data_IF_034088656372
#
_entry.id   IF_034088656372
#
_cell.length_a   1.000
_cell.length_b   1.000
_cell.length_c   1.000
_cell.angle_alpha   90.00
_cell.angle_beta   90.00
_cell.angle_gamma   90.00
#
_symmetry.space_group_name_H-M   'P 1'
#
loop_
_entity.id
_entity.type
_entity.pdbx_description
1 polymer ?
#
# COMPACT_ATOMS: atom_id res chain seq x y z
N UNK A 1 4.92 1.33 10.85
CA UNK A 1 5.41 1.03 9.96
C UNK A 1 5.07 0.52 8.99
N UNK A 2 3.96 0.11 8.51
CA UNK A 2 3.52 -0.46 7.05
C UNK A 2 3.34 0.23 6.19
N UNK A 3 3.11 1.74 6.14
CA UNK A 3 3.66 2.69 5.06
C UNK A 3 4.85 2.35 4.65
N UNK A 4 5.82 2.46 4.77
CA UNK A 4 7.29 2.14 5.05
C UNK A 4 7.94 0.73 4.11
N UNK A 5 7.45 -0.45 4.73
CA UNK A 5 7.01 -1.67 3.85
C UNK A 5 6.70 -1.74 2.62
N UNK A 6 5.15 -1.17 2.46
CA UNK A 6 4.68 -1.06 1.98
C UNK A 6 5.60 -0.20 0.16
N UNK A 7 6.11 1.02 1.00
CA UNK A 7 6.63 1.70 -0.35
C UNK A 7 7.90 0.86 -0.98
N UNK A 8 8.93 0.30 -0.09
CA UNK A 8 9.82 -0.25 0.05
C UNK A 8 9.37 -2.12 -0.78
N UNK A 9 8.38 -2.66 -0.51
CA UNK A 9 7.72 -3.57 -1.56
C UNK A 9 7.54 -2.77 -2.98
N UNK A 10 7.50 -1.97 -3.41
CA UNK A 10 6.84 -1.17 -4.52
C UNK A 10 7.97 -0.68 -5.40
N UNK A 11 8.85 -0.08 -4.75
CA UNK A 11 10.70 0.20 -5.16
C UNK A 11 11.28 -1.26 -5.17
N UNK A 12 11.30 -2.34 -5.09
CA UNK A 12 11.59 -3.44 -4.88
C UNK A 12 10.77 -4.61 -6.46
N UNK A 13 9.86 -3.87 -6.59
CA UNK A 13 9.40 -4.27 -7.83
C UNK A 13 9.30 -3.87 -8.95
N UNK A 14 9.55 -2.42 -9.11
CA UNK A 14 9.51 -1.42 -10.06
C UNK A 14 11.29 -1.13 -10.39
N UNK A 15 12.08 -1.31 -9.39
CA UNK A 15 13.46 -0.76 -9.91
C UNK A 15 13.82 -2.32 -8.82
N UNK A 16 14.13 -3.33 -9.12
CA UNK A 16 14.70 -5.02 -8.62
C UNK A 16 16.13 -4.62 -8.01
N UNK A 17 17.09 -3.39 -8.73
CA UNK A 17 18.32 -3.33 -7.85
C UNK A 17 18.54 -2.18 -6.88
N UNK A 18 17.13 -1.88 -6.59
CA UNK A 18 17.58 -0.15 -5.93
C UNK A 18 17.45 -0.45 -4.55
N UNK A 19 16.75 -1.49 -4.17
CA UNK A 19 16.68 -1.91 -2.61
C UNK A 19 17.10 -3.47 -2.52
N UNK A 20 18.34 -3.92 -2.16
CA UNK A 20 18.82 -5.42 -1.64
C UNK A 20 18.51 -5.76 -0.55
N UNK A 21 18.69 -7.12 -0.36
CA UNK A 21 18.89 -8.05 0.63
C UNK A 21 18.01 -8.08 1.81
N UNK A 22 18.07 -8.64 2.92
CA UNK A 22 17.32 -8.83 3.96
C UNK A 22 17.03 -7.37 4.59
N UNK A 23 17.79 -6.38 4.48
CA UNK A 23 17.70 -5.31 5.12
C UNK A 23 17.34 -3.92 4.30
N UNK A 24 17.01 -4.20 3.32
CA UNK A 24 15.59 -3.32 1.88
C UNK A 24 14.88 -2.68 2.74
N UNK A 25 14.35 -3.03 4.00
CA UNK A 25 12.95 -2.23 4.33
C UNK A 25 13.61 -1.53 5.67
N UNK A 26 14.68 -1.50 5.88
CA UNK A 26 15.87 -0.95 7.36
C UNK A 26 16.10 0.34 6.34
N UNK A 27 16.43 -0.02 5.28
CA UNK A 27 17.18 1.23 4.25
C UNK A 27 16.38 2.10 4.07
N UNK A 28 15.44 1.52 3.39
CA UNK A 28 14.17 3.11 2.79
C UNK A 28 13.94 3.25 4.17
N UNK A 29 13.52 2.89 5.34
CA UNK A 29 13.02 3.71 6.57
C UNK A 29 14.14 4.67 7.14
N UNK A 30 15.56 4.25 6.77
CA UNK A 30 16.69 5.32 7.56
C UNK A 30 16.10 6.32 6.59
N UNK A 31 15.70 6.45 5.07
CA UNK A 31 16.15 7.44 4.21
C UNK A 31 14.18 8.19 4.45
N UNK A 32 13.39 7.51 4.33
CA UNK A 32 12.69 8.31 5.40
C UNK A 32 12.83 9.07 6.55
N UNK A 33 12.99 8.77 6.86
CA UNK A 33 13.19 9.58 8.63
C UNK A 33 14.30 10.50 7.83
N UNK A 34 15.36 11.09 7.15
CA UNK A 34 15.67 12.08 6.84
C UNK A 34 14.73 13.62 6.11
N UNK A 35 13.74 12.69 5.92
CA UNK A 35 13.06 13.69 5.37
C UNK A 35 11.41 13.86 5.85
N UNK A 36 11.34 13.11 7.25
CA UNK A 36 10.05 13.20 8.45
C UNK A 36 9.93 11.51 9.04
N UNK A 37 8.80 12.03 9.68
CA UNK A 37 7.87 10.88 9.87
C UNK A 37 7.60 9.79 8.83
N UNK A 38 7.21 8.60 9.22
CA UNK A 38 6.49 7.34 9.04
C UNK A 38 5.46 7.37 8.40
N UNK A 39 4.44 8.14 9.18
CA UNK A 39 3.20 8.19 8.81
C UNK A 39 3.00 9.57 7.46
N UNK A 40 4.47 10.27 7.26
CA UNK A 40 3.75 11.72 6.37
C UNK A 40 4.26 11.15 5.14
N UNK A 41 3.14 11.25 4.17
CA UNK A 41 3.38 11.36 3.02
C UNK A 41 4.54 12.08 2.21
N UNK A 42 4.36 13.13 2.63
CA UNK A 42 5.28 13.89 1.94
C UNK A 42 6.90 13.31 2.26
N UNK A 43 6.98 12.55 2.81
CA UNK A 43 8.67 12.25 3.51
C UNK A 43 8.58 10.75 2.30
N UNK A 44 7.20 10.00 2.49
CA UNK A 44 7.61 8.91 1.30
C UNK A 44 7.70 9.26 0.12
N UNK A 45 7.32 10.55 -0.19
CA UNK A 45 7.59 11.21 -1.87
C UNK A 45 8.71 11.10 -2.13
N UNK A 46 9.44 12.11 -0.73
CA UNK A 46 11.11 12.37 -0.96
C UNK A 46 11.96 10.91 -1.41
N UNK A 47 11.70 10.17 -0.33
CA UNK A 47 12.37 8.81 0.02
C UNK A 47 12.27 8.07 -1.39
N UNK A 48 10.84 7.89 -2.10
CA UNK A 48 10.74 7.15 -3.21
C UNK A 48 11.46 7.90 -4.09
N UNK A 49 11.87 9.46 -4.73
CA UNK A 49 12.40 10.27 -5.26
C UNK A 49 13.96 9.78 -5.24
N UNK A 50 14.65 9.70 -4.29
CA UNK A 50 15.84 8.93 -3.70
C UNK A 50 16.32 7.61 -4.48
N UNK A 51 15.34 7.22 -4.40
CA UNK A 51 15.25 5.65 -5.14
C UNK A 51 15.03 5.59 -6.58
N UNK A 52 14.70 6.53 -7.00
CA UNK A 52 14.88 7.00 -8.86
C UNK A 52 12.96 6.74 -8.61
N UNK A 53 11.95 6.89 -7.92
CA UNK A 53 10.82 6.37 -8.07
C UNK A 53 9.98 7.64 -8.22
N UNK A 54 9.18 8.53 -9.18
CA UNK A 54 8.22 9.11 -8.53
C UNK A 54 7.02 8.34 -8.08
N UNK A 55 6.66 9.05 -6.63
CA UNK A 55 4.87 8.91 -6.15
C UNK A 55 4.68 9.89 -5.98
N UNK A 56 3.08 9.50 -6.55
CA UNK A 56 1.89 10.61 -6.21
C UNK A 56 1.05 9.84 -4.97
N UNK A 57 0.67 10.77 -4.30
CA UNK A 57 -0.24 10.85 -2.94
C UNK A 57 -1.59 11.07 -3.53
N UNK A 58 -3.29 10.64 -3.12
CA UNK A 58 -4.31 10.85 -3.86
C UNK A 58 -5.21 10.57 -2.53
N UNK A 59 -6.41 11.34 -1.91
CA UNK A 59 -7.20 10.91 -1.04
C UNK A 59 -8.48 10.74 -1.76
N UNK A 60 -8.84 10.53 -2.54
CA UNK A 60 -10.00 10.56 -3.90
C UNK A 60 -9.91 9.55 -5.16
N UNK A 61 -8.99 8.51 -4.04
CA UNK A 61 -9.56 6.83 -4.95
C UNK A 61 -10.48 6.23 -5.47
N UNK A 62 -11.10 5.65 -6.38
CA UNK A 62 -12.20 4.84 -6.77
C UNK A 62 -11.66 3.41 -7.01
N UNK A 63 -12.29 2.21 -7.02
CA UNK A 63 -11.93 1.02 -7.48
C UNK A 63 -11.56 1.37 -9.21
N UNK A 64 -12.48 2.27 -10.01
CA UNK A 64 -11.12 1.78 -11.15
C UNK A 64 -10.00 2.86 -11.09
N UNK A 65 -9.58 3.66 -10.41
CA UNK A 65 -8.45 4.20 -10.13
C UNK A 65 -7.51 2.64 -9.69
N UNK A 66 -7.79 2.26 -9.05
CA UNK A 66 -7.30 1.25 -8.99
C UNK A 66 -6.99 0.39 -10.14
N UNK A 67 -7.69 0.19 -10.08
CA UNK A 67 -7.60 -1.19 -11.59
C UNK A 67 -6.97 -0.62 -12.72
N UNK A 68 -7.25 0.61 -13.39
CA UNK A 68 -6.36 1.34 -14.23
C UNK A 68 -4.87 1.27 -13.95
N UNK A 69 -4.62 1.59 -12.60
CA UNK A 69 -3.27 1.25 -12.43
C UNK A 69 -2.73 0.20 -12.48
N UNK A 70 -3.25 -1.05 -12.22
CA UNK A 70 -3.13 -2.30 -12.35
C UNK A 70 -2.93 -2.72 -13.92
N UNK A 71 -3.71 -1.93 -14.81
CA UNK A 71 -3.82 -2.30 -16.03
C UNK A 71 -2.36 -2.08 -16.60
N UNK A 72 -2.24 -0.79 -16.33
CA UNK A 72 -1.21 -0.14 -16.98
C UNK A 72 0.43 -1.03 -16.11
N UNK A 73 0.01 -1.78 -15.30
CA UNK A 73 1.32 -2.73 -15.07
C UNK A 73 2.08 -2.13 -13.53
N UNK A 74 1.54 -1.62 -12.97
CA UNK A 74 2.04 -0.93 -11.64
C UNK A 74 0.85 -0.98 -10.48
N UNK A 75 1.79 -1.26 -9.65
CA UNK A 75 1.28 -1.57 -7.97
C UNK A 75 1.01 -0.43 -7.75
N UNK A 76 -0.07 -0.80 -6.23
CA UNK A 76 -0.80 1.13 -5.76
C UNK A 76 -0.74 0.40 -4.22
N UNK A 77 -0.03 1.59 -3.29
CA UNK A 77 -0.06 1.43 -2.24
C UNK A 77 -1.11 1.97 -1.93
N UNK A 78 -2.45 1.30 -0.91
CA UNK A 78 -3.52 1.09 -0.08
C UNK A 78 -3.38 2.06 1.28
N UNK A 79 -4.70 2.69 1.48
CA UNK A 79 -4.30 3.30 3.05
C UNK A 79 -5.58 2.85 3.66
N UNK A 80 -5.87 2.12 4.48
CA UNK A 80 -7.13 1.57 5.16
C UNK A 80 -7.04 1.74 6.60
N UNK A 81 -8.47 1.12 7.03
CA UNK A 81 -9.08 1.19 8.24
C UNK A 81 -8.81 -0.11 8.61
N UNK A 82 -8.14 -1.03 9.55
CA UNK A 82 -8.11 -2.42 9.54
C UNK A 82 -8.45 -3.03 11.01
N UNK A 83 -9.61 -2.02 11.98
CA UNK A 83 -9.91 -2.53 12.97
C UNK A 83 -11.62 -2.40 12.93
N UNK A 84 -12.18 -2.88 13.60
CA UNK A 84 -13.43 -3.14 13.65
C UNK A 84 -14.44 -3.79 12.69
N UNK A 85 -15.55 -3.81 12.92
CA UNK A 85 -16.32 -4.56 11.82
C UNK A 85 -16.56 -3.69 10.54
N UNK A 86 -16.49 -4.54 9.63
CA UNK A 86 -16.48 -4.14 7.79
C UNK A 86 -17.82 -3.12 8.10
N UNK A 87 -18.87 -3.02 8.66
CA UNK A 87 -19.95 -1.99 8.40
C UNK A 87 -19.28 -0.59 9.12
N UNK A 88 -18.64 -0.71 10.27
CA UNK A 88 -17.91 0.36 11.04
C UNK A 88 -16.66 0.44 11.08
N UNK A 89 -15.46 0.23 10.36
CA UNK A 89 -14.28 0.40 10.23
C UNK A 89 -14.10 1.66 10.77
N UNK A 90 -12.45 1.53 11.53
CA UNK A 90 -12.15 2.16 12.27
C UNK A 90 -10.57 1.82 12.64
N UNK A 91 -9.73 2.70 13.87
CA UNK A 91 -8.53 2.66 13.91
C UNK A 91 -7.64 3.50 12.94
N UNK A 92 -6.42 3.24 13.82
CA UNK A 92 -5.55 3.93 12.97
C UNK A 92 -4.91 3.00 11.50
N UNK A 93 -4.44 3.86 10.67
CA UNK A 93 -4.71 3.44 9.17
C UNK A 93 -3.51 2.39 9.18
N UNK A 94 -3.56 1.70 8.22
CA UNK A 94 -2.76 0.81 7.68
C UNK A 94 -2.66 0.65 6.09
N UNK A 95 -0.90 0.35 5.91
CA UNK A 95 -1.26 0.56 4.14
C UNK A 95 -1.28 -0.80 3.88
N UNK A 96 -1.28 -1.19 2.75
CA UNK A 96 -0.75 -2.30 1.79
C UNK A 96 -1.07 -2.02 0.38
N UNK A 97 0.13 -3.08 -0.14
CA UNK A 97 0.27 -2.49 -1.55
C UNK A 97 -0.47 -3.40 -2.46
N UNK A 98 -1.57 -2.86 -3.16
CA UNK A 98 -2.35 -3.62 -4.57
C UNK A 98 -1.57 -4.09 -5.29
N UNK A 99 -1.20 -5.35 -5.76
CA UNK A 99 -0.72 -5.79 -7.22
C UNK A 99 -0.90 -6.64 -8.27
N UNK A 100 -2.41 -6.66 -7.79
CA UNK A 100 -3.77 -7.58 -9.02
C UNK A 100 -4.60 -7.58 -8.36
N UNK A 101 -5.89 -8.42 -9.67
CA UNK A 101 -6.88 -8.51 -9.35
C UNK A 101 -7.19 -10.18 -9.53
N UNK A 102 -8.17 -10.71 -8.84
CA UNK A 102 -8.55 -12.07 -9.24
C UNK A 102 -9.80 -12.67 -9.40
N UNK A 103 -10.64 -12.05 -9.99
CA UNK A 103 -12.28 -12.65 -9.91
C UNK A 103 -12.63 -11.16 -8.81
N UNK A 104 -13.02 -11.04 -7.90
CA UNK A 104 -14.13 -9.80 -7.68
C UNK A 104 -13.06 -10.01 -6.06
N UNK A 105 -11.88 -9.91 -6.40
CA UNK A 105 -10.59 -9.66 -5.47
C UNK A 105 -9.42 -9.25 -5.84
N UNK A 106 -9.10 -8.13 -4.65
CA UNK A 106 -7.80 -7.99 -5.07
C UNK A 106 -6.58 -8.29 -4.62
N UNK A 107 -5.24 -8.87 -4.93
CA UNK A 107 -4.59 -9.34 -4.59
C UNK A 107 -3.38 -8.70 -4.02
N UNK A 108 -2.98 -8.78 -2.62
CA UNK A 108 -2.32 -7.72 -1.81
C UNK A 108 -0.97 -8.22 -1.07
N UNK A 109 -0.23 -7.44 -0.85
CA UNK A 109 0.91 -7.75 -0.29
C UNK A 109 0.65 -6.85 0.63
N UNK A 110 0.21 -8.00 1.83
CA UNK A 110 0.39 -7.04 3.29
C UNK A 110 1.31 -6.96 4.36
N UNK A 111 1.49 -5.87 4.73
CA UNK A 111 2.72 -6.29 5.94
C UNK A 111 3.02 -6.58 7.04
N UNK A 112 1.65 -6.85 7.44
CA UNK A 112 0.86 -7.39 8.94
C UNK A 112 0.62 -8.32 8.78
N UNK A 113 0.34 -9.28 7.79
CA UNK A 113 -0.34 -10.95 7.71
C UNK A 113 -1.77 -10.84 7.00
N UNK A 114 -2.21 -11.54 7.07
CA UNK A 114 -3.30 -11.94 6.45
C UNK A 114 -4.66 -11.10 7.75
N UNK A 115 -5.33 -9.94 6.91
CA UNK A 115 -6.19 -9.60 7.56
C UNK A 115 -8.13 -10.70 7.93
N UNK A 116 -8.66 -10.34 9.15
CA UNK A 116 -9.69 -10.54 8.93
C UNK A 116 -10.44 -9.15 8.18
N UNK A 117 -11.09 -9.33 7.05
CA UNK A 117 -11.86 -7.67 6.94
C UNK A 117 -13.38 -7.62 6.99
N UNK A 118 -13.63 -8.91 7.19
CA UNK A 118 -15.28 -8.85 8.04
C UNK A 118 -15.54 -8.20 10.06
N UNK A 119 -14.41 -9.00 10.44
CA UNK A 119 -14.48 -8.26 11.37
C UNK A 119 -13.40 -7.64 12.16
N UNK A 120 -12.19 -7.44 11.33
CA UNK A 120 -11.51 -6.38 11.52
C UNK A 120 -10.05 -6.97 12.05
N UNK A 121 -8.72 -6.85 12.15
CA UNK A 121 -7.89 -7.19 12.99
C UNK A 121 -7.14 -8.25 11.73
N UNK A 122 -6.55 -9.42 12.54
CA UNK A 122 -5.53 -10.06 11.57
C UNK A 122 -5.79 -11.24 12.20
N UNK A 123 -5.64 -12.30 11.10
CA UNK A 123 -5.94 -13.89 11.34
C UNK A 123 -4.27 -14.27 11.62
N UNK A 124 -3.55 -13.95 10.65
CA UNK A 124 -1.95 -14.03 11.18
C UNK A 124 -1.46 -12.71 10.93
N UNK A 125 -0.41 -12.59 11.92
CA UNK A 125 0.15 -11.21 12.09
C UNK A 125 1.83 -12.23 12.29
N UNK A 126 2.75 -10.90 11.48
CA UNK A 126 4.11 -11.58 10.72
C UNK A 126 4.79 -12.57 10.07
N UNK A 127 3.57 -12.71 9.37
CA UNK A 127 3.45 -13.98 8.44
C UNK A 127 2.05 -14.23 7.39
N UNK A 128 1.96 -14.42 6.17
CA UNK A 128 0.99 -14.97 5.52
C UNK A 128 0.33 -13.75 4.66
N UNK A 129 1.02 -12.57 4.40
CA UNK A 129 0.30 -11.38 4.05
C UNK A 129 0.75 -11.43 2.82
N UNK A 130 1.16 -12.27 2.06
CA UNK A 130 2.79 -12.39 0.43
C UNK A 130 0.81 -12.43 -0.34
N UNK A 131 1.00 -11.76 -1.24
CA UNK A 131 0.08 -12.55 -2.56
C UNK A 131 -1.52 -12.84 -1.60
N UNK A 132 -2.30 -12.01 -0.62
CA UNK A 132 -3.55 -12.30 0.06
C UNK A 132 -4.56 -11.90 -1.20
N UNK A 133 -5.34 -12.29 -1.00
CA UNK A 133 -6.55 -11.97 -1.59
C UNK A 133 -8.11 -11.77 -0.88
N UNK A 134 -8.23 -10.01 -0.77
CA UNK A 134 -8.83 -9.76 -0.10
C UNK A 134 -10.62 -9.50 -1.14
N UNK A 135 -11.96 -9.65 -0.71
CA UNK A 135 -12.89 -9.47 -1.87
C UNK A 135 -13.12 -8.26 -1.44
N UNK A 136 -13.52 -7.54 -2.61
CA UNK A 136 -13.64 -6.02 -2.87
C UNK A 136 -15.09 -5.42 -2.19
N UNK A 137 -15.88 -6.46 -1.78
CA UNK A 137 -16.88 -6.42 -0.93
C UNK A 137 -16.54 -6.16 0.56
N UNK A 138 -15.58 -6.57 1.10
CA UNK A 138 -15.23 -6.68 2.37
C UNK A 138 -14.27 -5.56 2.64
N UNK A 139 -13.17 -5.39 1.52
CA UNK A 139 -12.14 -4.34 1.71
C UNK A 139 -12.71 -3.04 0.97
N UNK A 140 -13.23 -2.91 0.23
CA UNK A 140 -13.64 -1.44 -0.23
C UNK A 140 -14.45 -0.81 1.10
N UNK A 141 -15.22 -0.73 1.40
CA UNK A 141 -15.63 -0.25 2.56
C UNK A 141 -14.49 -0.01 3.90
N UNK A 142 -13.08 -0.57 4.07
CA UNK A 142 -12.69 -0.14 4.97
C UNK A 142 -11.27 0.98 4.22
N UNK A 143 -11.58 0.99 2.54
CA UNK A 143 -10.45 1.96 1.79
C UNK A 143 -11.07 3.31 1.57
N UNK A 144 -12.57 3.39 1.43
CA UNK A 144 -13.38 4.42 0.84
C UNK A 144 -14.74 4.39 1.99
N UNK A 145 -14.11 4.70 3.12
CA UNK A 145 -14.72 5.05 4.40
C UNK A 145 -15.31 6.11 4.57
N UNK A 146 -15.09 7.43 3.84
CA UNK A 146 -15.80 8.51 3.23
C UNK A 146 -16.57 8.42 2.31
N UNK A 147 -17.16 7.19 1.96
CA UNK A 147 -17.72 7.31 0.71
C UNK A 147 -17.50 6.84 -0.62
N UNK A 148 -17.46 6.67 -1.81
CA UNK A 148 -17.60 6.37 -2.93
C UNK A 148 -16.49 7.56 -3.12
N UNK A 149 -14.89 7.48 -3.82
CA UNK A 149 -14.09 8.40 -3.89
C UNK A 149 -13.58 9.16 -3.14
N UNK A 150 -13.13 8.35 -2.12
CA UNK A 150 -12.54 8.61 -0.84
C UNK A 150 -11.39 7.50 -0.65
N UNK A 151 -11.08 6.69 -1.61
CA UNK A 151 -9.76 6.27 -1.35
C UNK A 151 -8.54 6.85 -0.90
N UNK A 152 -7.43 6.43 -0.12
CA UNK A 152 -6.14 7.14 -0.28
C UNK A 152 -5.25 6.00 -0.41
N UNK A 153 -4.33 6.55 -1.86
CA UNK A 153 -3.46 5.81 -2.75
C UNK A 153 -2.46 6.71 -3.12
N UNK A 154 -1.23 6.14 -3.39
CA UNK A 154 0.11 6.19 -3.61
C UNK A 154 0.22 5.75 -4.57
N UNK A 155 0.48 5.91 -5.99
CA UNK A 155 1.08 5.32 -7.24
C UNK A 155 2.40 5.68 -7.31
N UNK A 156 3.59 4.90 -7.94
CA UNK A 156 4.91 4.54 -8.26
C UNK A 156 4.87 4.52 -10.06
N UNK A 157 6.30 5.43 -10.44
CA UNK A 157 6.25 5.03 -11.54
C UNK A 157 8.02 5.14 -11.48
N UNK A 158 8.67 4.43 -12.25
CA UNK A 158 10.62 4.52 -12.42
C UNK A 158 10.56 5.68 -13.15
N UNK A 159 11.12 6.54 -12.40
CA UNK A 159 11.78 8.02 -12.85
C UNK A 159 12.58 7.26 -14.30
N UNK A 160 12.34 8.02 -14.97
CA UNK A 160 13.24 8.18 -16.92
C UNK A 160 14.58 8.81 -16.56
N UNK A 161 15.50 7.81 -17.25
CA UNK A 161 16.94 8.37 -16.71
C UNK A 161 17.02 8.80 -18.29
N UNK A 162 17.64 10.30 -18.64
CA UNK A 162 17.84 11.02 -19.51
C UNK A 162 19.24 10.61 -20.00
#
# INVERSE_FOLDING_TARGET
MCFSSTCAMAIKYLLPGALLGSNADDDYLRTVLKYGDTTECAAHLKACKQYGVLATFSQKGTKDTLLNELNCGFPVATGILHKGHVSAPRGGGHWMLLIGEDDNKGIFHDPYGEMDNVNGGYVTIGKGGKDVRYTWKNWLPRWEVEGRGSGWYMTFRPMQQS
#
